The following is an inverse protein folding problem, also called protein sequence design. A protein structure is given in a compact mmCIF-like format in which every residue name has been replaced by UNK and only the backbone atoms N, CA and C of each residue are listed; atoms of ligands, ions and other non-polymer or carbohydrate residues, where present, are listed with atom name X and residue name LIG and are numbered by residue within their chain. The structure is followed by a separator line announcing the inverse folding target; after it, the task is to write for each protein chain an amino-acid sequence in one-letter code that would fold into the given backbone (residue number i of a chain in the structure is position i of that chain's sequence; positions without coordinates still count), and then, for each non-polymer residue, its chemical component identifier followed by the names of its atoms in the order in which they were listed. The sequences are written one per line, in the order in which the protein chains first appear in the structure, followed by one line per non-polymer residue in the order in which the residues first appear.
data_IF_894616324880
#
_entry.id   IF_894616324880
#
_cell.length_a   1.000
_cell.length_b   1.000
_cell.length_c   1.000
_cell.angle_alpha   90.00
_cell.angle_beta   90.00
_cell.angle_gamma   90.00
#
_symmetry.space_group_name_H-M   'P 1'
#
loop_
_entity.id
_entity.type
_entity.pdbx_description
1 polymer ?
#
# COMPACT_ATOMS: atom_id res chain seq x y z
N UNK A 1 16.36 -16.83 -1.30
CA UNK A 1 16.52 -15.80 -0.55
C UNK A 1 16.30 -14.69 -1.13
N UNK A 2 15.17 -13.40 -0.53
CA UNK A 2 15.44 -12.35 -1.31
C UNK A 2 16.35 -11.40 -0.31
N UNK A 3 17.22 -10.50 -1.29
CA UNK A 3 17.77 -9.47 -0.42
C UNK A 3 17.70 -8.30 -0.42
N UNK A 4 17.54 -7.25 0.43
CA UNK A 4 17.57 -5.92 0.25
C UNK A 4 18.26 -5.23 1.27
N UNK A 5 18.44 -3.64 1.14
CA UNK A 5 19.08 -2.92 1.75
C UNK A 5 18.63 -2.44 3.22
N UNK A 6 19.58 -2.23 3.86
CA UNK A 6 19.05 -2.04 5.25
C UNK A 6 18.83 -0.09 5.74
N UNK A 7 17.47 0.52 5.75
CA UNK A 7 16.85 1.52 6.38
C UNK A 7 18.30 2.03 7.22
N UNK A 8 18.68 1.57 7.90
CA UNK A 8 19.46 2.21 9.07
C UNK A 8 20.65 2.26 8.78
N UNK A 9 21.24 1.37 8.00
CA UNK A 9 23.34 1.40 7.52
C UNK A 9 23.59 1.37 6.38
N UNK A 10 22.63 0.85 5.60
CA UNK A 10 22.69 0.70 4.12
C UNK A 10 23.36 -0.59 3.90
N UNK A 11 23.56 -1.64 4.34
CA UNK A 11 24.15 -2.74 5.04
C UNK A 11 23.43 -3.45 4.41
N UNK A 12 23.95 -5.08 3.81
CA UNK A 12 22.80 -6.12 3.43
C UNK A 12 21.81 -6.55 4.46
N UNK A 13 20.45 -6.61 4.13
CA UNK A 13 19.35 -7.35 4.75
C UNK A 13 18.60 -8.35 3.84
N UNK A 14 18.31 -9.56 4.68
CA UNK A 14 17.81 -10.92 4.23
C UNK A 14 16.02 -10.27 4.44
N UNK A 15 15.66 -10.83 3.67
CA UNK A 15 14.03 -10.92 3.52
C UNK A 15 13.84 -12.18 4.04
N UNK A 16 12.97 -12.68 5.37
CA UNK A 16 12.32 -13.77 5.86
C UNK A 16 11.20 -14.22 6.08
N UNK A 17 10.34 -15.13 5.70
CA UNK A 17 9.15 -15.19 5.80
C UNK A 17 8.49 -15.17 7.28
N UNK A 18 7.57 -14.25 7.61
CA UNK A 18 6.54 -13.46 8.69
C UNK A 18 6.06 -14.98 9.11
N UNK A 19 6.32 -15.99 10.30
CA UNK A 19 5.66 -16.73 10.61
C UNK A 19 4.15 -16.98 11.09
N UNK A 20 4.09 -15.31 11.69
CA UNK A 20 2.46 -15.12 12.01
C UNK A 20 2.05 -13.91 11.04
N UNK A 21 2.34 -14.25 9.76
CA UNK A 21 1.59 -13.59 8.82
C UNK A 21 -0.25 -14.01 8.37
N UNK A 22 -0.77 -13.03 8.57
CA UNK A 22 -2.25 -13.49 8.04
C UNK A 22 -3.16 -13.54 9.63
N UNK A 23 -2.57 -13.96 10.60
CA UNK A 23 -2.80 -13.84 11.81
C UNK A 23 -2.93 -12.45 12.75
N UNK A 24 -4.19 -12.45 13.19
CA UNK A 24 -4.45 -11.22 13.71
C UNK A 24 -3.95 -10.40 13.34
N UNK A 25 -3.46 -9.41 13.60
CA UNK A 25 -3.07 -7.82 12.77
C UNK A 25 -2.12 -8.11 12.09
N UNK A 26 -1.00 -9.15 11.74
CA UNK A 26 0.22 -9.28 11.08
C UNK A 26 0.02 -9.00 9.37
N UNK A 27 0.20 -8.17 8.87
CA UNK A 27 0.09 -7.84 7.71
C UNK A 27 0.90 -8.04 6.46
N UNK A 28 2.23 -7.89 7.25
CA UNK A 28 3.78 -8.11 6.58
C UNK A 28 3.61 -9.44 6.20
N UNK A 29 3.95 -9.79 5.01
CA UNK A 29 4.58 -10.92 4.75
C UNK A 29 6.00 -11.28 5.29
N UNK A 30 6.62 -10.35 4.90
CA UNK A 30 8.10 -10.86 5.15
C UNK A 30 9.02 -9.57 6.38
N UNK A 31 9.63 -10.06 6.93
CA UNK A 31 10.23 -9.47 8.01
C UNK A 31 12.03 -9.40 7.27
N UNK A 32 12.56 -7.91 7.37
CA UNK A 32 13.56 -7.50 7.01
C UNK A 32 14.31 -7.59 8.46
N UNK A 33 15.84 -8.49 8.22
CA UNK A 33 17.23 -8.45 9.08
C UNK A 33 18.13 -8.15 8.22
N UNK A 34 18.94 -6.92 9.10
CA UNK A 34 20.13 -6.56 9.18
C UNK A 34 21.43 -7.49 9.00
N UNK A 35 21.85 -8.10 8.45
CA UNK A 35 23.72 -9.01 9.13
C UNK A 35 24.40 -7.94 9.47
N UNK A 36 24.56 -6.45 9.19
CA UNK A 36 25.55 -5.93 9.78
C UNK A 36 25.43 -5.23 11.33
N UNK A 37 23.95 -4.09 11.37
CA UNK A 37 23.77 -3.63 12.24
C UNK A 37 22.59 -4.27 13.07
N UNK A 38 22.09 -5.39 12.73
CA UNK A 38 21.38 -6.04 13.77
C UNK A 38 19.65 -5.51 13.46
N UNK A 39 19.68 -4.35 12.55
CA UNK A 39 18.22 -4.03 12.61
C UNK A 39 16.97 -5.12 12.33
N UNK A 40 16.12 -5.21 12.70
CA UNK A 40 15.08 -6.12 12.15
C UNK A 40 13.09 -5.36 12.39
N UNK A 41 12.67 -5.57 11.07
CA UNK A 41 11.21 -4.84 10.97
C UNK A 41 11.30 -5.71 9.73
N UNK A 42 9.61 -5.03 9.24
CA UNK A 42 8.68 -5.34 8.54
C UNK A 42 8.96 -4.82 6.88
N UNK A 43 9.40 -5.57 5.95
CA UNK A 43 9.57 -5.29 4.42
C UNK A 43 8.29 -4.52 4.40
N UNK A 44 8.41 -3.76 3.34
CA UNK A 44 7.20 -3.04 2.66
C UNK A 44 6.67 -4.35 1.75
N UNK A 45 5.39 -4.69 1.44
CA UNK A 45 4.79 -5.48 0.91
C UNK A 45 5.10 -5.50 -0.82
N UNK A 46 4.98 -6.13 -1.47
CA UNK A 46 4.76 -6.13 -3.02
C UNK A 46 3.35 -5.53 -3.15
N UNK A 47 3.41 -4.38 -3.19
CA UNK A 47 1.47 -3.55 -3.51
C UNK A 47 1.68 -4.28 -5.08
N UNK A 48 0.61 -5.61 -5.41
CA UNK A 48 0.38 -5.62 -6.40
C UNK A 48 -0.57 -4.32 -6.63
N UNK A 49 -0.36 -3.69 -7.69
CA UNK A 49 -1.46 -2.27 -8.01
C UNK A 49 -2.70 -2.93 -7.44
N UNK A 50 -3.39 -2.65 -6.85
CA UNK A 50 -4.77 -2.59 -6.08
C UNK A 50 -5.41 -2.30 -7.34
N UNK A 51 -6.13 -3.67 -8.12
CA UNK A 51 -6.72 -2.93 -9.41
C UNK A 51 -8.04 -2.28 -9.05
N UNK A 52 -7.52 -0.90 -9.81
CA UNK A 52 -8.55 0.05 -9.57
C UNK A 52 -10.02 -0.31 -9.56
N UNK A 53 -10.36 0.13 -8.04
CA UNK A 53 -11.64 0.06 -7.37
C UNK A 53 -12.34 1.35 -8.06
N UNK A 54 -12.40 1.11 -9.52
CA UNK A 54 -13.79 2.18 -10.32
C UNK A 54 -14.58 2.30 -9.33
N UNK A 55 -14.41 3.37 -8.18
CA UNK A 55 -15.76 4.01 -7.73
C UNK A 55 -16.13 4.98 -8.63
N UNK A 56 -17.63 4.31 -8.97
CA UNK A 56 -18.22 5.11 -10.13
C UNK A 56 -18.60 5.94 -9.24
N UNK A 57 -18.09 7.12 -8.63
CA UNK A 57 -18.92 8.17 -7.93
C UNK A 57 -20.46 8.13 -8.55
N UNK A 58 -21.06 7.72 -7.80
CA UNK A 58 -22.78 8.16 -8.19
C UNK A 58 -22.78 10.20 -8.60
N UNK A 59 -23.18 10.82 -9.72
CA UNK A 59 -23.25 11.72 -9.95
C UNK A 59 -23.93 12.09 -9.02
N UNK A 60 -23.67 13.01 -7.45
CA UNK A 60 -24.34 13.75 -6.96
C UNK A 60 -25.72 14.74 -6.92
N UNK A 61 -26.73 14.52 -7.02
CA UNK A 61 -27.86 14.68 -7.29
C UNK A 61 -27.92 16.44 -7.75
N UNK A 62 -27.31 17.40 -6.57
CA UNK A 62 -26.24 18.75 -6.57
C UNK A 62 -25.54 18.98 -8.03
N UNK A 63 -24.69 18.18 -8.41
CA UNK A 63 -24.17 18.69 -9.85
C UNK A 63 -25.12 18.32 -11.10
N UNK A 64 -26.45 17.57 -10.91
CA UNK A 64 -27.06 17.54 -11.82
C UNK A 64 -27.95 18.98 -12.12
N UNK A 65 -28.35 19.21 -11.04
CA UNK A 65 -29.24 20.31 -10.74
C UNK A 65 -28.07 21.33 -10.59
N UNK A 66 -27.07 21.89 -10.75
CA UNK A 66 -26.34 22.96 -11.25
C UNK A 66 -25.71 22.61 -12.55
N UNK A 67 -25.90 21.60 -13.75
CA UNK A 67 -25.97 21.73 -14.67
C UNK A 67 -27.08 22.12 -15.45
N UNK A 68 -28.27 21.70 -14.85
CA UNK A 68 -29.48 22.24 -15.16
C UNK A 68 -30.21 23.61 -15.14
N UNK A 69 -29.35 24.46 -14.19
CA UNK A 69 -29.43 25.83 -14.10
C UNK A 69 -28.72 26.69 -14.89
N UNK A 70 -27.41 25.93 -15.32
CA UNK A 70 -26.51 26.63 -15.98
C UNK A 70 -26.75 26.79 -17.71
N UNK A 71 -27.93 25.95 -17.39
CA UNK A 71 -28.17 25.41 -19.64
C UNK A 71 -29.78 26.22 -19.84
N UNK A 72 -30.29 27.22 -18.78
CA UNK A 72 -32.06 28.22 -18.92
C UNK A 72 -31.22 29.40 -19.02
N UNK A 73 -30.66 29.54 -20.49
CA UNK A 73 -30.30 30.87 -20.95
C UNK A 73 -30.69 30.79 -22.75
N UNK A 74 -32.09 31.54 -22.61
CA UNK A 74 -32.67 31.81 -24.42
C UNK A 74 -33.49 33.24 -23.38
#
# INVERSE_FOLDING_TARGET
MREASCPQCRGAARLVSNPYYGAGLAVHRDLLVCQECGYSGFAENDTEPAEDDAVTVPESVLRRMLRALRGGGL
#
